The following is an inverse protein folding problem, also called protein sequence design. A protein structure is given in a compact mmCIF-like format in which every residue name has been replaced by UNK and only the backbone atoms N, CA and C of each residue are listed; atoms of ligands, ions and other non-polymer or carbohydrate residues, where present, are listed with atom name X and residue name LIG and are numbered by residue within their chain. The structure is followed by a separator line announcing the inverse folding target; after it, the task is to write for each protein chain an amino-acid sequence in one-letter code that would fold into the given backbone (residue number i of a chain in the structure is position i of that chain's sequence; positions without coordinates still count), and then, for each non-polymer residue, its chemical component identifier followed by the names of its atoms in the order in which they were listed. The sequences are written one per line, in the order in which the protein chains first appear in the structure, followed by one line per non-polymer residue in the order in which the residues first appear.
data_IF_112941903957
#
_entry.id   IF_112941903957
#
_cell.length_a   1.000
_cell.length_b   1.000
_cell.length_c   1.000
_cell.angle_alpha   90.00
_cell.angle_beta   90.00
_cell.angle_gamma   90.00
#
_symmetry.space_group_name_H-M   'P 1'
#
loop_
_entity.id
_entity.type
_entity.pdbx_description
1 polymer ?
#
# COMPACT_ATOMS: atom_id res chain seq x y z
N UNK A 1 6.48 0.66 -2.47
CA UNK A 1 6.41 1.43 -1.04
C UNK A 1 6.77 -0.60 -0.27
N UNK A 2 6.28 -1.40 -0.63
CA UNK A 2 6.88 -2.59 0.55
C UNK A 2 8.13 -3.41 -0.56
N UNK A 3 8.41 -3.33 -1.87
CA UNK A 3 9.34 -3.02 -2.52
C UNK A 3 10.93 -2.24 -1.52
N UNK A 4 10.69 -0.88 -1.66
CA UNK A 4 10.86 -0.25 -1.14
C UNK A 4 12.01 -0.70 0.20
N UNK A 5 11.26 -0.98 1.42
CA UNK A 5 11.47 -1.46 2.64
C UNK A 5 12.35 -2.70 2.45
N UNK A 6 12.09 -3.80 1.48
CA UNK A 6 13.22 -4.95 1.44
C UNK A 6 14.14 -4.25 1.02
N UNK A 7 14.11 -3.31 -0.40
CA UNK A 7 15.40 -3.00 -0.93
C UNK A 7 16.44 -2.37 0.09
N UNK A 8 15.79 -1.22 1.41
CA UNK A 8 16.73 -0.64 2.37
C UNK A 8 16.51 -1.34 3.47
N UNK A 9 16.19 -2.39 3.88
CA UNK A 9 16.47 -3.26 4.76
C UNK A 9 15.42 -2.30 6.00
N UNK A 10 14.57 -1.42 5.70
CA UNK A 10 13.94 -0.54 6.79
C UNK A 10 12.89 -1.51 6.49
N UNK A 11 12.44 -1.70 8.29
CA UNK A 11 11.51 -2.70 8.88
C UNK A 11 10.37 -1.87 8.96
N UNK A 12 9.14 -2.17 9.02
CA UNK A 12 7.61 -1.74 9.06
C UNK A 12 7.56 -1.54 10.97
N UNK A 13 8.74 -1.92 11.56
CA UNK A 13 8.82 -0.98 13.01
C UNK A 13 9.24 0.15 13.37
N UNK A 14 10.56 0.49 12.23
CA UNK A 14 11.30 1.52 12.22
C UNK A 14 10.30 2.24 11.76
N UNK A 15 9.65 2.41 10.61
CA UNK A 15 8.58 2.92 9.75
C UNK A 15 7.27 3.29 10.42
N UNK A 16 7.05 2.34 11.18
CA UNK A 16 5.60 2.92 12.21
C UNK A 16 6.41 4.22 13.24
N UNK A 17 7.43 3.57 14.10
CA UNK A 17 8.11 4.54 14.76
C UNK A 17 8.68 5.94 14.39
N UNK A 18 8.56 6.24 13.29
CA UNK A 18 9.01 7.72 12.53
C UNK A 18 7.83 7.98 12.22
N UNK A 19 6.57 6.90 11.92
CA UNK A 19 5.29 8.22 11.84
C UNK A 19 4.15 8.04 12.86
N UNK A 20 5.05 7.66 14.68
CA UNK A 20 4.30 7.46 15.43
C UNK A 20 2.88 6.86 15.40
N UNK A 21 2.87 5.78 14.74
CA UNK A 21 1.41 4.81 14.34
C UNK A 21 2.07 3.51 14.67
N UNK A 22 0.82 2.29 14.74
CA UNK A 22 1.05 1.20 15.28
C UNK A 22 1.72 0.69 14.24
N UNK A 23 2.30 -0.35 14.36
CA UNK A 23 3.25 -1.90 13.31
C UNK A 23 2.13 -1.91 12.54
N UNK A 24 1.08 -2.30 12.47
CA UNK A 24 -0.12 -3.26 12.33
C UNK A 24 -1.09 -2.07 11.30
N UNK A 25 -0.85 -0.69 11.65
CA UNK A 25 -1.86 0.22 10.84
C UNK A 25 -0.73 0.52 9.58
N UNK A 26 0.71 0.25 10.15
CA UNK A 26 1.64 0.20 8.99
C UNK A 26 1.65 -0.54 8.09
N UNK A 27 1.35 -1.44 8.43
CA UNK A 27 1.80 -2.89 7.90
C UNK A 27 0.60 -3.17 6.74
N UNK A 28 -0.91 -2.68 7.26
CA UNK A 28 -2.07 -2.68 6.57
C UNK A 28 -2.05 -0.84 5.61
N UNK A 29 -1.04 -0.15 5.63
CA UNK A 29 -0.74 0.70 4.60
C UNK A 29 -0.04 0.33 3.14
N UNK A 30 1.23 -0.17 4.00
CA UNK A 30 2.50 -1.22 3.00
C UNK A 30 1.41 -1.87 2.04
N UNK A 31 1.01 -2.97 2.83
CA UNK A 31 0.01 -3.97 1.89
C UNK A 31 -1.48 -3.17 1.10
N UNK A 32 -1.02 -1.92 1.21
CA UNK A 32 -2.22 -1.21 0.84
C UNK A 32 -3.92 -1.54 1.33
N UNK A 33 -4.18 -1.90 2.28
CA UNK A 33 -5.56 -2.45 3.01
C UNK A 33 -5.77 -1.15 3.46
N UNK A 34 -5.25 0.00 3.65
CA UNK A 34 -5.45 1.15 4.10
C UNK A 34 -4.42 2.30 3.76
N UNK A 35 -5.46 3.24 3.27
CA UNK A 35 -4.66 4.69 2.45
C UNK A 35 -3.74 5.26 3.09
N UNK A 36 -2.45 5.70 2.82
CA UNK A 36 -1.90 6.56 3.72
C UNK A 36 -2.40 8.28 3.69
N UNK A 37 -2.55 8.97 4.69
CA UNK A 37 -2.87 10.10 5.22
C UNK A 37 -1.84 11.21 4.65
N UNK A 38 -2.48 12.45 4.29
CA UNK A 38 -1.46 13.47 4.22
C UNK A 38 -0.20 14.14 4.93
N UNK A 39 -0.21 13.66 6.58
CA UNK A 39 0.20 13.44 7.22
C UNK A 39 1.91 12.62 7.20
N UNK A 40 1.01 11.29 7.08
CA UNK A 40 2.15 10.26 6.07
C UNK A 40 2.91 10.45 4.95
N UNK A 41 2.81 10.92 4.36
CA UNK A 41 3.36 11.57 2.44
C UNK A 41 4.79 12.77 3.24
N UNK A 42 3.92 13.92 4.06
CA UNK A 42 5.09 14.52 4.20
C UNK A 42 5.80 14.51 5.42
N UNK A 43 5.65 13.44 6.61
CA UNK A 43 6.68 12.92 7.18
C UNK A 43 7.45 11.77 6.09
N UNK A 44 6.85 11.35 5.08
CA UNK A 44 8.25 10.37 4.35
C UNK A 44 8.92 11.04 3.55
N UNK A 45 8.07 12.48 3.08
CA UNK A 45 8.72 13.06 2.01
C UNK A 45 10.36 13.97 2.88
N UNK A 46 9.59 14.29 4.09
CA UNK A 46 10.91 15.46 5.03
C UNK A 46 12.26 14.11 5.54
N UNK A 47 11.94 13.12 6.01
CA UNK A 47 13.00 12.13 6.74
C UNK A 47 13.30 10.93 5.72
N UNK A 48 12.69 10.36 4.63
CA UNK A 48 13.21 9.42 3.88
C UNK A 48 13.53 9.93 2.21
N UNK A 49 12.85 11.35 1.73
CA UNK A 49 13.08 12.08 0.88
C UNK A 49 12.25 11.23 -0.18
N UNK A 50 11.03 10.66 0.10
CA UNK A 50 9.99 10.29 -0.59
C UNK A 50 8.89 10.46 -1.32
N UNK A 51 8.86 10.59 -2.79
CA UNK A 51 7.61 11.35 -3.15
C UNK A 51 6.55 10.70 -3.01
N UNK A 52 5.29 11.47 -3.59
CA UNK A 52 3.96 10.75 -3.48
C UNK A 52 3.77 9.75 -4.49
N UNK A 53 4.39 9.76 -5.47
CA UNK A 53 4.08 9.04 -6.47
C UNK A 53 4.60 7.56 -6.29
N UNK A 54 5.89 7.96 -5.59
CA UNK A 54 7.27 6.80 -4.97
C UNK A 54 6.44 6.00 -4.52
N UNK A 55 4.91 6.49 -3.00
CA UNK A 55 4.66 5.96 -2.08
C UNK A 55 3.35 4.96 -2.67
N UNK A 56 3.12 5.34 -3.68
CA UNK A 56 1.78 5.05 -4.26
C UNK A 56 1.79 3.76 -5.49
N UNK A 57 3.36 4.02 -6.13
CA UNK A 57 3.42 3.21 -7.21
C UNK A 57 2.87 2.00 -7.25
N UNK A 58 2.10 1.40 -8.27
CA UNK A 58 1.26 0.00 -7.64
C UNK A 58 2.61 -0.89 -8.60
N UNK A 59 2.45 -2.31 -7.65
CA UNK A 59 3.59 -3.09 -8.23
C UNK A 59 2.60 -4.07 -8.98
N UNK A 60 3.38 -4.35 -9.95
CA UNK A 60 2.89 -5.48 -11.36
C UNK A 60 2.07 -6.30 -10.45
N UNK A 61 2.47 -6.92 -9.79
CA UNK A 61 2.15 -8.39 -9.02
C UNK A 61 0.44 -7.62 -8.54
N UNK A 62 0.42 -6.80 -7.82
CA UNK A 62 -1.05 -6.26 -7.03
C UNK A 62 -1.67 -5.60 -8.35
N UNK A 63 -1.38 -5.40 -9.67
CA UNK A 63 -2.16 -4.96 -10.59
C UNK A 63 -2.97 -6.36 -11.12
N UNK A 64 -2.29 -7.39 -11.42
CA UNK A 64 -2.49 -8.83 -12.09
C UNK A 64 -3.54 -8.97 -10.98
N UNK A 65 -3.45 -9.43 -9.51
CA UNK A 65 -4.11 -9.54 -8.33
C UNK A 65 -5.75 -8.62 -8.45
N UNK A 66 -5.54 -7.58 -8.80
CA UNK A 66 -6.60 -6.70 -8.99
C UNK A 66 -7.54 -6.96 -10.06
N UNK A 67 -6.92 -7.64 -11.20
CA UNK A 67 -7.94 -7.63 -12.23
C UNK A 67 -7.96 -8.78 -12.55
N UNK A 68 -7.20 -9.72 -11.47
CA UNK A 68 -8.00 -11.63 -11.39
C UNK A 68 -9.10 -10.83 -10.23
N UNK A 69 -9.32 -10.28 -9.53
CA UNK A 69 -10.34 -10.06 -8.70
C UNK A 69 -11.50 -9.38 -8.92
N UNK A 70 -11.41 -8.55 -10.13
CA UNK A 70 -12.34 -7.53 -10.97
C UNK A 70 -12.86 -8.39 -11.98
N UNK A 71 -12.22 -9.60 -12.24
CA UNK A 71 -12.79 -10.29 -13.12
C UNK A 71 -13.78 -11.84 -12.89
N UNK A 72 -13.71 -11.79 -11.70
CA UNK A 72 -14.37 -12.74 -10.58
C UNK A 72 -15.46 -12.22 -9.79
N UNK A 73 -15.66 -10.66 -9.90
CA UNK A 73 -16.76 -10.16 -9.62
C UNK A 73 -17.41 -9.37 -10.67
N UNK A 74 -17.18 -9.79 -12.27
CA UNK A 74 -18.07 -9.56 -13.24
C UNK A 74 -18.82 -9.97 -13.97
N UNK A 75 -18.29 -11.61 -13.36
CA UNK A 75 -18.62 -12.86 -13.36
C UNK A 75 -20.51 -13.42 -12.71
N UNK A 76 -20.00 -12.81 -11.23
CA UNK A 76 -21.18 -13.11 -10.13
C UNK A 76 -22.25 -12.25 -10.99
N UNK A 77 -22.02 -10.63 -11.10
CA UNK A 77 -22.91 -9.56 -11.50
C UNK A 77 -23.84 -10.33 -12.55
N UNK A 78 -23.25 -11.16 -13.61
CA UNK A 78 -24.05 -11.89 -14.33
C UNK A 78 -25.10 -12.69 -14.28
N UNK A 79 -24.75 -13.29 -13.35
CA UNK A 79 -25.59 -14.43 -12.28
C UNK A 79 -27.21 -14.31 -11.69
N UNK A 80 -26.98 -12.73 -11.67
CA UNK A 80 -28.22 -12.42 -10.38
C UNK A 80 -29.29 -11.57 -10.58
N UNK A 81 -28.90 -11.58 -12.43
CA UNK A 81 -30.49 -11.01 -12.86
C UNK A 81 -31.40 -12.10 -13.92
N UNK A 82 -31.44 -13.13 -13.26
CA UNK A 82 -32.98 -13.96 -13.69
C UNK A 82 -33.84 -14.12 -12.75
#
# INVERSE_FOLDING_TARGET
MKRWCLTTGTSYRELAALLGQATSTVCDKVNRRVEWQNRDYVLLRKELGLTYDFIQEVDADDVERVLASASHNEIERCLTNH
#
